data_IF_251360951858
#
_entry.id   IF_251360951858
#
_cell.length_a   1.000
_cell.length_b   1.000
_cell.length_c   1.000
_cell.angle_alpha   90.00
_cell.angle_beta   90.00
_cell.angle_gamma   90.00
#
_symmetry.space_group_name_H-M   'P 1'
#
loop_
_entity.id
_entity.type
_entity.pdbx_description
1 polymer ?
#
# COMPACT_ATOMS: atom_id res chain seq x y z
N UNK A 1 44.74 2.10 -16.34
CA UNK A 1 43.40 2.84 -15.57
C UNK A 1 42.16 1.77 -14.80
N UNK A 2 42.26 1.67 -13.68
CA UNK A 2 41.73 0.14 -12.50
C UNK A 2 40.18 0.81 -12.55
N UNK A 3 39.80 -0.49 -13.35
CA UNK A 3 37.84 -0.69 -13.86
C UNK A 3 37.48 -0.48 -12.52
N UNK A 4 38.10 -0.60 -11.60
CA UNK A 4 36.94 -0.80 -10.38
C UNK A 4 36.27 0.85 -9.83
N UNK A 5 37.32 1.74 -10.64
CA UNK A 5 36.90 3.53 -10.55
C UNK A 5 35.44 3.91 -11.00
N UNK A 6 35.63 2.89 -12.36
CA UNK A 6 34.59 3.12 -13.06
C UNK A 6 33.09 2.16 -12.46
N UNK A 7 33.63 0.88 -12.11
CA UNK A 7 32.39 0.12 -11.50
C UNK A 7 31.80 0.75 -10.39
N UNK A 8 32.85 2.01 -9.81
CA UNK A 8 32.44 2.00 -8.62
C UNK A 8 31.74 3.41 -8.69
N UNK A 9 32.05 4.08 -9.76
CA UNK A 9 30.86 5.32 -10.46
C UNK A 9 29.69 5.01 -10.85
N UNK A 10 29.62 3.90 -11.47
CA UNK A 10 28.28 3.54 -12.44
C UNK A 10 27.11 2.69 -10.78
N UNK A 11 27.94 2.05 -10.18
CA UNK A 11 27.29 2.01 -8.62
C UNK A 11 26.60 2.85 -7.74
N UNK A 12 27.06 3.68 -7.84
CA UNK A 12 27.05 5.48 -7.07
C UNK A 12 25.52 5.79 -7.49
N UNK A 13 25.76 5.74 -8.97
CA UNK A 13 24.42 6.40 -9.81
C UNK A 13 23.37 5.55 -10.04
N UNK A 14 23.56 4.35 -9.49
CA UNK A 14 22.32 3.41 -9.28
C UNK A 14 21.98 3.48 -7.71
N UNK A 15 22.54 3.82 -7.03
CA UNK A 15 21.91 4.03 -5.32
C UNK A 15 21.33 5.11 -5.47
N UNK A 16 21.79 6.32 -5.97
CA UNK A 16 21.73 7.50 -6.45
C UNK A 16 20.12 7.89 -7.39
N UNK A 17 19.94 7.30 -8.06
CA UNK A 17 18.72 6.67 -8.89
C UNK A 17 17.35 5.95 -8.25
N UNK A 18 18.19 4.92 -7.11
CA UNK A 18 17.04 4.52 -5.62
C UNK A 18 16.50 5.30 -4.97
N UNK A 19 17.80 6.31 -4.34
CA UNK A 19 17.54 6.94 -3.63
C UNK A 19 16.32 8.19 -3.74
N UNK A 20 16.77 8.41 -4.78
CA UNK A 20 15.72 9.51 -5.48
C UNK A 20 14.58 9.70 -5.91
N UNK A 21 14.06 8.15 -6.82
CA UNK A 21 13.29 6.98 -7.16
C UNK A 21 12.09 6.89 -6.15
N UNK A 22 12.57 6.02 -4.42
CA UNK A 22 12.24 5.82 -3.67
C UNK A 22 12.03 7.06 -2.83
N UNK A 23 12.84 8.48 -2.92
CA UNK A 23 11.79 9.36 -1.89
C UNK A 23 10.74 10.25 -2.70
N UNK A 24 10.82 10.45 -3.79
CA UNK A 24 10.13 10.91 -4.66
C UNK A 24 8.78 9.99 -4.90
N UNK A 25 8.49 8.77 -4.48
CA UNK A 25 7.50 7.54 -4.69
C UNK A 25 7.12 7.57 -3.21
N UNK A 26 7.60 7.83 -2.25
CA UNK A 26 7.20 7.97 -0.79
C UNK A 26 6.27 9.59 -0.74
N UNK A 27 6.80 10.85 -1.81
CA UNK A 27 6.51 12.19 -1.77
C UNK A 27 5.07 12.11 -2.58
N UNK A 28 4.79 11.35 -3.89
CA UNK A 28 3.86 10.86 -4.28
C UNK A 28 2.81 10.81 -4.13
N UNK A 29 3.00 9.50 -3.08
CA UNK A 29 1.99 8.63 -2.79
C UNK A 29 1.04 9.17 -1.45
N UNK A 30 1.91 9.55 -0.67
CA UNK A 30 1.37 10.94 0.47
C UNK A 30 0.28 12.10 -0.28
N UNK A 31 0.72 12.69 -0.92
CA UNK A 31 0.05 13.41 -1.37
C UNK A 31 -1.08 13.25 -2.28
N UNK A 32 -1.82 12.58 -2.92
CA UNK A 32 -2.83 12.70 -4.13
C UNK A 32 -3.46 11.90 -3.86
N UNK A 33 -3.14 10.31 -3.42
CA UNK A 33 -3.91 8.62 -3.77
C UNK A 33 -4.54 8.39 -1.98
N UNK A 34 -3.68 8.79 -1.45
CA UNK A 34 -4.27 8.29 0.66
C UNK A 34 -5.31 8.60 0.63
N UNK A 35 -5.58 9.67 0.47
CA UNK A 35 -6.48 10.53 0.94
C UNK A 35 -7.99 10.13 0.61
N UNK A 36 -8.24 10.26 -0.29
CA UNK A 36 -8.63 9.83 -0.98
C UNK A 36 -9.54 8.46 -1.17
N UNK A 37 -8.80 7.32 -1.09
CA UNK A 37 -9.17 6.01 -1.27
C UNK A 37 -8.84 5.27 0.25
N UNK A 38 -9.15 5.86 1.26
CA UNK A 38 -9.14 5.35 2.45
C UNK A 38 -10.00 5.03 3.07
N UNK A 39 -11.05 6.33 3.04
CA UNK A 39 -12.42 6.62 3.89
C UNK A 39 -13.41 6.55 3.02
N UNK A 40 -13.93 5.54 3.62
CA UNK A 40 -15.27 4.32 2.54
C UNK A 40 -16.00 6.21 2.10
N UNK A 41 -16.38 6.79 3.04
CA UNK A 41 -17.67 7.90 2.51
C UNK A 41 -16.36 9.04 1.50
N UNK A 42 -15.93 9.09 1.73
CA UNK A 42 -15.16 10.06 0.20
C UNK A 42 -15.00 9.05 -0.76
N UNK A 43 -15.00 7.85 -0.87
CA UNK A 43 -15.07 7.08 -1.88
C UNK A 43 -16.08 7.41 -2.51
N UNK A 44 -17.43 7.04 -2.09
CA UNK A 44 -18.72 7.03 -2.14
C UNK A 44 -18.99 8.35 -2.90
N UNK A 45 -19.00 9.68 -2.27
CA UNK A 45 -18.43 10.80 -2.78
C UNK A 45 -18.02 11.35 -3.91
N UNK A 46 -16.48 10.82 -4.07
CA UNK A 46 -16.02 10.93 -5.26
C UNK A 46 -16.47 10.05 -6.10
N UNK A 47 -16.82 8.89 -6.43
CA UNK A 47 -18.06 7.99 -7.43
C UNK A 47 -18.95 9.01 -7.84
N UNK A 48 -20.36 8.74 -6.13
CA UNK A 48 -21.19 9.57 -6.89
C UNK A 48 -20.81 11.12 -7.66
N UNK A 49 -19.82 11.89 -7.17
CA UNK A 49 -19.16 13.38 -7.77
C UNK A 49 -19.53 13.01 -9.24
N UNK A 50 -18.22 11.96 -9.55
CA UNK A 50 -18.03 11.91 -10.60
C UNK A 50 -18.75 11.16 -11.33
N UNK A 51 -20.00 9.97 -10.92
CA UNK A 51 -21.18 9.89 -11.57
C UNK A 51 -22.74 10.93 -12.32
N UNK A 52 -22.74 11.67 -10.66
CA UNK A 52 -23.20 12.61 -11.06
C UNK A 52 -22.81 13.56 -12.58
N UNK A 53 -21.26 14.05 -12.69
CA UNK A 53 -21.13 14.80 -13.59
C UNK A 53 -21.40 14.12 -15.35
N UNK A 54 -20.34 12.96 -15.16
CA UNK A 54 -20.42 12.46 -16.75
C UNK A 54 -21.59 12.12 -16.98
N UNK A 55 -23.12 11.58 -16.25
CA UNK A 55 -24.08 11.15 -16.39
C UNK A 55 -25.33 12.28 -16.45
N UNK A 56 -24.93 13.15 -15.60
CA UNK A 56 -25.75 14.26 -15.18
C UNK A 56 -26.90 14.15 -14.42
N UNK A 57 -26.78 13.49 -13.49
CA UNK A 57 -27.39 12.85 -12.57
C UNK A 57 -28.62 14.05 -11.83
N UNK A 58 -29.66 13.81 -11.64
CA UNK A 58 -30.77 14.93 -10.57
C UNK A 58 -30.32 13.98 -8.83
N UNK A 59 -30.94 15.21 -8.38
CA UNK A 59 -30.98 14.74 -6.79
C UNK A 59 -31.68 13.76 -7.00
N UNK A 60 -32.88 13.21 -7.13
CA UNK A 60 -33.37 12.08 -6.78
C UNK A 60 -32.70 10.80 -7.52
N UNK A 61 -32.20 10.99 -8.45
CA UNK A 61 -31.39 9.76 -8.88
C UNK A 61 -30.06 10.02 -8.16
N UNK A 62 -28.83 10.69 -7.52
CA UNK A 62 -28.11 10.53 -6.71
C UNK A 62 -28.74 9.77 -5.02
N UNK A 63 -29.53 10.18 -4.55
CA UNK A 63 -29.95 9.34 -3.78
C UNK A 63 -30.31 7.90 -3.80
N UNK A 64 -30.66 7.75 -5.05
CA UNK A 64 -31.19 6.15 -5.45
C UNK A 64 -29.54 5.58 -5.81
N UNK A 65 -28.73 5.90 -6.24
CA UNK A 65 -27.06 5.54 -6.62
C UNK A 65 -26.62 5.33 -5.39
N UNK A 66 -26.72 6.90 -4.48
CA UNK A 66 -25.65 6.72 -3.64
C UNK A 66 -25.73 4.82 -2.82
N UNK A 67 -26.73 4.31 -2.23
CA UNK A 67 -26.49 3.12 -1.41
C UNK A 67 -26.00 1.89 -2.52
N UNK A 68 -26.03 1.89 -3.99
CA UNK A 68 -25.72 1.24 -4.50
C UNK A 68 -24.04 1.39 -4.58
N UNK A 69 -23.47 2.22 -4.30
CA UNK A 69 -22.13 2.70 -4.75
C UNK A 69 -21.56 2.27 -3.13
N UNK A 70 -22.34 2.38 -1.84
CA UNK A 70 -21.70 2.14 -0.37
C UNK A 70 -22.18 0.57 -0.39
N UNK A 71 -22.85 0.04 -0.96
CA UNK A 71 -23.06 -1.69 -1.14
C UNK A 71 -21.43 -2.00 -1.88
N UNK A 72 -21.19 -1.73 -3.00
CA UNK A 72 -19.98 -2.07 -3.80
C UNK A 72 -18.93 -1.75 -2.70
N UNK A 73 -18.67 -0.29 -2.16
CA UNK A 73 -17.21 -0.50 -1.54
C UNK A 73 -17.27 -1.54 -0.35
N UNK A 74 -18.34 -1.69 0.31
CA UNK A 74 -18.49 -2.61 1.65
C UNK A 74 -18.00 -4.17 0.93
N UNK A 75 -18.36 -4.82 -0.29
CA UNK A 75 -18.29 -6.39 -1.28
C UNK A 75 -17.13 -6.20 -1.54
N UNK A 76 -16.08 -4.64 -1.84
CA UNK A 76 -14.85 -4.51 -2.18
C UNK A 76 -14.04 -4.35 -1.09
N UNK A 77 -14.01 -3.84 0.14
CA UNK A 77 -13.64 -3.74 1.35
C UNK A 77 -13.33 -5.30 2.09
N UNK A 78 -14.32 -6.34 1.82
CA UNK A 78 -15.21 -7.55 2.76
C UNK A 78 -13.94 -8.57 1.45
N UNK A 79 -14.10 -8.24 0.00
CA UNK A 79 -12.82 -9.27 -0.13
C UNK A 79 -11.35 -8.56 -0.22
N UNK A 80 -11.23 -7.39 -0.04
CA UNK A 80 -9.80 -7.12 0.48
C UNK A 80 -9.71 -7.53 1.89
N UNK A 81 -10.19 -7.39 2.88
CA UNK A 81 -10.32 -8.33 4.25
C UNK A 81 -9.34 -9.75 3.74
N UNK A 82 -10.68 -10.12 3.21
CA UNK A 82 -10.18 -11.87 2.80
C UNK A 82 -8.82 -12.10 2.40
N UNK A 83 -8.31 -11.25 1.07
CA UNK A 83 -7.01 -11.25 0.67
C UNK A 83 -5.77 -11.24 1.34
N UNK A 84 -6.10 -9.85 1.87
CA UNK A 84 -5.19 -9.54 2.85
C UNK A 84 -4.62 -10.94 3.79
N UNK A 85 -5.54 -11.54 4.65
CA UNK A 85 -5.61 -12.99 5.52
C UNK A 85 -5.10 -13.45 4.67
N UNK A 86 -5.37 -13.99 3.48
CA UNK A 86 -4.39 -14.76 2.53
C UNK A 86 -3.12 -14.75 2.45
N UNK A 87 -2.92 -13.40 2.16
CA UNK A 87 -1.83 -13.44 1.38
C UNK A 87 -0.44 -13.17 3.13
N UNK A 88 -1.41 -12.74 4.12
CA UNK A 88 -0.29 -12.73 5.33
C UNK A 88 -0.39 -14.31 5.79
N UNK A 89 -1.17 -15.31 5.70
CA UNK A 89 -0.63 -16.75 5.67
C UNK A 89 0.47 -17.46 4.79
N UNK A 90 -0.13 -17.01 3.68
CA UNK A 90 1.95 -17.15 2.42
C UNK A 90 2.63 -17.09 2.46
N UNK A 91 2.59 -15.45 3.24
CA UNK A 91 3.90 -14.77 3.89
C UNK A 91 4.59 -15.27 5.28
N UNK A 92 4.12 -16.14 6.24
CA UNK A 92 4.15 -16.20 7.49
C UNK A 92 4.34 -17.83 6.77
N UNK A 93 4.25 -18.85 6.31
CA UNK A 93 4.00 -20.17 6.06
C UNK A 93 6.00 -19.74 4.89
N UNK A 94 5.79 -18.80 4.51
CA UNK A 94 7.18 -18.82 3.42
C UNK A 94 8.49 -18.30 4.15
N UNK A 95 7.93 -17.64 6.07
CA UNK A 95 9.13 -17.16 6.39
C UNK A 95 8.98 -18.45 7.23
N UNK A 96 8.49 -18.97 7.25
CA UNK A 96 8.97 -20.53 8.32
C UNK A 96 9.70 -21.55 7.36
N UNK A 97 9.69 -22.14 6.33
CA UNK A 97 9.90 -22.59 5.80
C UNK A 97 11.53 -21.84 5.21
N UNK A 98 11.82 -20.88 5.09
CA UNK A 98 13.04 -20.16 4.98
C UNK A 98 14.19 -20.44 6.17
N UNK A 99 13.46 -20.33 7.77
CA UNK A 99 13.76 -20.52 8.78
C UNK A 99 14.50 -22.01 9.20
N UNK A 100 13.88 -22.88 7.87
CA UNK A 100 14.50 -24.43 7.98
C UNK A 100 15.98 -24.84 7.52
N UNK A 101 16.35 -23.92 6.81
CA UNK A 101 17.29 -23.54 6.23
C UNK A 101 18.96 -22.60 6.25
N UNK A 102 18.23 -22.03 7.85
CA UNK A 102 18.95 -21.19 8.43
C UNK A 102 19.57 -21.70 9.69
N UNK A 103 21.00 -20.99 10.00
CA UNK A 103 21.68 -20.73 11.42
C UNK A 103 20.75 -20.00 12.38
N UNK A 104 21.39 -20.23 13.21
CA UNK A 104 20.88 -19.52 14.70
C UNK A 104 20.45 -17.85 14.65
N UNK A 105 22.41 -17.16 13.80
CA UNK A 105 22.38 -15.89 13.39
C UNK A 105 21.13 -15.43 12.77
N UNK A 106 21.07 -16.31 11.24
CA UNK A 106 20.23 -15.98 10.56
C UNK A 106 18.99 -16.08 10.83
N UNK A 107 18.68 -16.76 11.77
CA UNK A 107 17.28 -16.83 11.91
C UNK A 107 16.88 -15.84 12.39
N UNK A 108 17.63 -15.16 13.74
CA UNK A 108 17.17 -14.30 14.28
C UNK A 108 17.16 -12.86 13.18
N UNK A 109 18.10 -12.73 12.48
CA UNK A 109 17.61 -11.99 11.47
C UNK A 109 16.86 -11.99 11.05
N UNK A 110 16.42 -13.09 9.98
CA UNK A 110 15.27 -13.08 9.66
C UNK A 110 13.72 -12.97 10.26
N UNK A 111 13.52 -13.08 12.13
CA UNK A 111 12.66 -12.79 12.71
C UNK A 111 12.34 -11.16 12.93
N UNK A 112 13.40 -10.72 12.91
CA UNK A 112 13.79 -8.99 12.89
C UNK A 112 13.29 -8.66 11.78
N UNK A 113 13.36 -8.96 10.35
CA UNK A 113 13.33 -8.69 9.04
C UNK A 113 11.83 -8.25 8.99
N UNK A 114 10.89 -10.09 9.84
CA UNK A 114 9.54 -9.95 9.62
C UNK A 114 8.35 -9.33 10.21
N UNK A 115 9.40 -8.94 12.09
CA UNK A 115 8.90 -7.69 12.66
C UNK A 115 8.56 -6.54 12.43
N UNK A 116 9.64 -6.04 11.30
CA UNK A 116 9.79 -4.74 11.04
C UNK A 116 9.03 -4.79 9.39
N UNK A 117 8.77 -5.79 9.11
CA UNK A 117 7.46 -6.14 7.47
C UNK A 117 6.06 -5.70 8.47
N UNK A 118 5.79 -6.53 9.00
CA UNK A 118 4.86 -6.47 10.27
C UNK A 118 4.15 -5.36 10.55
N UNK A 119 5.23 -4.81 11.19
CA UNK A 119 5.00 -3.01 11.57
C UNK A 119 5.04 -2.16 10.64
N UNK A 120 5.29 -1.88 9.14
CA UNK A 120 5.04 -1.25 8.04
C UNK A 120 3.74 -1.72 7.42
N UNK A 121 3.39 -2.98 7.27
CA UNK A 121 1.95 -3.49 7.32
C UNK A 121 0.87 -3.40 8.22
N UNK A 122 0.97 -2.80 9.40
CA UNK A 122 0.66 -2.25 10.33
C UNK A 122 0.22 -0.74 10.12
N UNK A 123 1.59 0.30 9.86
CA UNK A 123 1.47 1.43 10.03
C UNK A 123 0.82 1.80 8.74
N UNK A 124 0.81 0.80 7.19
CA UNK A 124 -0.34 1.37 6.43
C UNK A 124 -2.02 1.16 6.44
N UNK A 125 -2.53 0.26 7.56
CA UNK A 125 -3.48 0.03 7.68
C UNK A 125 -3.71 0.70 8.66
N UNK A 126 -3.78 1.84 9.43
CA UNK A 126 -3.91 2.93 10.16
C UNK A 126 -4.16 3.98 9.37
N UNK A 127 -5.06 4.70 9.96
CA UNK A 127 -5.56 6.37 8.91
C UNK A 127 -4.38 7.09 9.40
N UNK A 128 -3.92 7.94 8.91
CA UNK A 128 -2.78 9.08 9.25
C UNK A 128 -3.33 9.73 10.71
N UNK A 129 -2.69 10.00 11.57
CA UNK A 129 -3.28 11.28 12.83
C UNK A 129 -3.42 11.81 12.11
N UNK A 130 -5.03 12.47 12.43
CA UNK A 130 -5.66 13.81 11.94
C UNK A 130 -4.92 15.04 12.94
N UNK A 131 -4.01 15.78 12.57
CA UNK A 131 -3.31 16.60 13.07
C UNK A 131 -4.43 18.08 13.16
N UNK A 132 -4.83 18.12 14.53
CA UNK A 132 -6.03 19.13 14.42
C UNK A 132 -5.10 20.38 14.69
#
# INVERSE_FOLDING_TARGET
>A
MKRWKLIGGIGLMFILGVLVGSAGSRLYHEYYLERKWKDPAARTTFFLEKLSRDLRLSDDQQEKIKPVIDELDKKREAVNAKRRAEIKEILDDGFSRMKEGLDAEQQQKLDEMKARFDEQMKKRKRPPKSFH
#
